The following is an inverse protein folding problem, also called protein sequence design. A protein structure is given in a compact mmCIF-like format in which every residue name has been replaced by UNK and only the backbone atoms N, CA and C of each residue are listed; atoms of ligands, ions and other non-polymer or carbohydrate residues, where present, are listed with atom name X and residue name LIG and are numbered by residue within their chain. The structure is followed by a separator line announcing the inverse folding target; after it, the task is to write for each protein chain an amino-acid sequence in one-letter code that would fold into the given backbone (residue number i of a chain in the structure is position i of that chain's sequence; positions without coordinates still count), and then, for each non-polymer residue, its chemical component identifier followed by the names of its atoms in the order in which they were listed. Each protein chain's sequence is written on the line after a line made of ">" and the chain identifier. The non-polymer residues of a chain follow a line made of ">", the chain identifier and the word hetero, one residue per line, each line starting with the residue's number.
data_IF_790368284022
#
_entry.id   IF_790368284022
#
_cell.length_a   1.000
_cell.length_b   1.000
_cell.length_c   1.000
_cell.angle_alpha   90.00
_cell.angle_beta   90.00
_cell.angle_gamma   90.00
#
_symmetry.space_group_name_H-M   'P 1'
#
loop_
_entity.id
_entity.type
_entity.pdbx_description
1 polymer ?
#
# COMPACT_ATOMS: atom_id res chain seq x y z
N UNK A 1 -15.80 -20.03 -15.17
CA UNK A 1 -15.04 -18.52 -14.95
C UNK A 1 -16.11 -17.53 -14.74
N UNK A 2 -17.13 -17.56 -15.88
CA UNK A 2 -18.63 -16.50 -15.64
C UNK A 2 -19.43 -16.87 -14.32
N UNK A 3 -19.31 -17.98 -14.42
CA UNK A 3 -19.91 -19.15 -13.21
C UNK A 3 -19.63 -18.27 -11.67
N UNK A 4 -18.61 -18.60 -11.46
CA UNK A 4 -18.45 -17.30 -10.16
C UNK A 4 -18.43 -16.42 -9.99
N UNK A 5 -18.53 -15.25 -11.15
CA UNK A 5 -18.80 -14.15 -10.94
C UNK A 5 -20.55 -14.26 -10.67
N UNK A 6 -21.11 -14.94 -11.02
CA UNK A 6 -22.93 -14.74 -11.49
C UNK A 6 -22.79 -15.36 -9.85
N UNK A 7 -22.29 -16.51 -9.31
CA UNK A 7 -22.48 -16.64 -8.08
C UNK A 7 -22.52 -15.90 -6.88
N UNK A 8 -21.50 -14.55 -6.90
CA UNK A 8 -21.02 -13.61 -6.32
C UNK A 8 -22.13 -12.93 -6.65
N UNK A 9 -22.40 -12.44 -7.79
CA UNK A 9 -23.53 -11.59 -8.11
C UNK A 9 -24.75 -11.92 -6.88
N UNK A 10 -25.26 -12.61 -7.08
CA UNK A 10 -26.05 -13.65 -6.44
C UNK A 10 -25.61 -13.92 -5.00
N UNK A 11 -24.83 -14.04 -4.10
CA UNK A 11 -24.94 -14.21 -2.58
C UNK A 11 -24.71 -12.64 -2.35
N UNK A 12 -24.45 -11.64 -3.24
CA UNK A 12 -24.34 -10.36 -2.64
C UNK A 12 -26.05 -9.88 -2.79
N UNK A 13 -26.64 -9.98 -3.60
CA UNK A 13 -28.12 -9.72 -3.19
C UNK A 13 -28.67 -10.52 -2.42
N UNK A 14 -28.29 -12.00 -2.27
CA UNK A 14 -28.96 -12.42 -0.66
C UNK A 14 -28.51 -11.91 0.18
N UNK A 15 -27.12 -11.50 0.30
CA UNK A 15 -26.70 -10.82 1.43
C UNK A 15 -27.19 -9.41 2.05
N UNK A 16 -27.73 -8.29 0.84
CA UNK A 16 -28.31 -7.36 0.79
C UNK A 16 -29.98 -7.14 1.05
N UNK A 17 -30.44 -8.33 0.69
CA UNK A 17 -31.96 -8.57 0.90
C UNK A 17 -32.12 -8.99 2.31
N UNK A 18 -31.10 -10.18 2.73
CA UNK A 18 -31.12 -10.42 4.60
C UNK A 18 -30.43 -9.39 5.01
N UNK A 19 -29.65 -8.40 4.94
CA UNK A 19 -29.00 -7.35 6.25
C UNK A 19 -27.72 -8.70 6.26
N UNK A 20 -27.15 -9.16 5.59
CA UNK A 20 -25.65 -9.96 6.20
C UNK A 20 -24.96 -9.32 5.63
N UNK A 21 -23.49 -9.15 6.45
CA UNK A 21 -22.50 -8.70 5.96
C UNK A 21 -21.24 -9.60 5.19
N UNK A 22 -20.83 -9.71 3.93
CA UNK A 22 -19.67 -9.94 3.52
C UNK A 22 -18.26 -9.36 4.01
N UNK A 23 -16.92 -10.21 3.72
CA UNK A 23 -16.09 -10.07 3.83
C UNK A 23 -14.87 -10.35 2.71
N UNK A 24 -15.09 -9.23 2.12
CA UNK A 24 -14.22 -10.18 0.82
C UNK A 24 -12.57 -10.15 1.01
N UNK A 25 -12.26 -11.19 0.73
CA UNK A 25 -11.22 -11.95 1.24
C UNK A 25 -10.36 -12.70 0.16
N UNK A 26 -8.71 -12.06 -0.24
CA UNK A 26 -7.74 -13.06 -0.58
C UNK A 26 -7.06 -14.14 -0.24
N UNK A 27 -5.57 -14.32 -0.01
CA UNK A 27 -5.17 -15.23 0.52
C UNK A 27 -4.98 -14.32 2.24
N UNK A 28 -5.82 -13.35 2.54
CA UNK A 28 -5.59 -13.07 4.40
C UNK A 28 -4.35 -12.51 5.05
N UNK A 29 -3.24 -12.26 3.98
CA UNK A 29 -2.00 -11.76 4.56
C UNK A 29 -2.24 -10.72 5.80
N UNK A 30 -2.99 -9.96 5.16
CA UNK A 30 -3.50 -8.25 5.84
C UNK A 30 -4.29 -8.54 6.62
N UNK A 31 -5.11 -9.57 6.87
CA UNK A 31 -6.10 -9.14 7.71
C UNK A 31 -5.83 -8.27 9.02
N UNK A 32 -4.94 -8.51 9.51
CA UNK A 32 -4.35 -7.49 10.51
C UNK A 32 -4.86 -5.62 10.67
N UNK A 33 -4.57 -5.51 9.35
CA UNK A 33 -4.86 -3.97 8.89
C UNK A 33 -6.26 -3.78 8.56
N UNK A 34 -6.15 -2.32 9.39
CA UNK A 34 -8.03 -2.31 9.73
C UNK A 34 -8.83 -2.28 10.96
N UNK A 35 -9.56 -1.73 10.82
CA UNK A 35 -10.53 -2.49 11.91
C UNK A 35 -11.20 -4.12 12.00
N UNK A 36 -11.31 -4.43 13.05
CA UNK A 36 -11.94 -5.49 12.97
C UNK A 36 -12.94 -5.66 11.98
N UNK A 37 -13.35 -6.75 11.47
CA UNK A 37 -14.40 -7.08 10.03
C UNK A 37 -14.74 -8.31 10.32
N UNK A 38 -16.34 -7.78 10.60
CA UNK A 38 -17.21 -9.07 10.99
C UNK A 38 -17.74 -9.76 9.11
N UNK A 39 -18.39 -10.49 9.21
CA UNK A 39 -19.37 -11.31 8.62
C UNK A 39 -18.59 -12.18 7.70
N UNK A 40 -19.24 -13.20 6.68
CA UNK A 40 -19.10 -13.93 6.15
C UNK A 40 -17.90 -14.12 4.94
N UNK A 41 -17.01 -14.67 5.11
CA UNK A 41 -15.66 -14.54 4.16
C UNK A 41 -16.24 -15.17 2.66
N UNK A 42 -16.09 -13.88 1.76
CA UNK A 42 -16.18 -13.82 0.60
C UNK A 42 -14.82 -14.27 -0.37
N UNK A 43 -14.67 -15.26 -0.25
CA UNK A 43 -13.12 -16.22 -0.73
C UNK A 43 -12.92 -15.55 -2.19
N UNK A 44 -11.74 -14.88 -2.97
CA UNK A 44 -11.77 -14.34 -4.34
C UNK A 44 -10.56 -14.98 -5.12
N UNK A 45 -9.97 -16.23 -4.04
CA UNK A 45 -9.04 -17.02 -4.79
C UNK A 45 -9.05 -17.62 -5.93
N UNK A 46 -10.61 -18.14 -6.16
CA UNK A 46 -11.12 -18.83 -7.38
C UNK A 46 -11.23 -18.03 -8.72
N UNK A 47 -11.69 -16.92 -8.64
CA UNK A 47 -11.00 -15.95 -9.93
C UNK A 47 -9.68 -15.36 -9.95
N UNK A 48 -8.72 -16.36 -10.23
CA UNK A 48 -7.22 -16.29 -10.94
C UNK A 48 -7.11 -16.38 -11.87
N UNK A 49 -5.59 -15.82 -12.48
CA UNK A 49 -4.68 -15.66 -13.67
C UNK A 49 -5.03 -14.16 -14.66
N UNK A 50 -4.25 -14.08 -15.32
CA UNK A 50 -3.82 -13.02 -15.72
C UNK A 50 -4.68 -13.15 -17.43
N UNK A 51 -5.40 -12.00 -17.29
CA UNK A 51 -6.83 -11.47 -18.13
C UNK A 51 -6.15 -10.78 -19.47
N UNK A 52 -5.15 -10.23 -19.35
CA UNK A 52 -4.11 -9.51 -20.54
C UNK A 52 -2.84 -8.78 -20.01
N UNK A 53 -1.72 -9.24 -21.11
CA UNK A 53 -0.59 -8.31 -20.76
C UNK A 53 0.18 -7.90 -21.97
N UNK A 54 0.04 -6.20 -22.11
CA UNK A 54 0.87 -5.49 -23.33
C UNK A 54 2.19 -5.33 -22.28
N UNK A 55 3.38 -5.98 -22.77
CA UNK A 55 4.67 -5.53 -22.23
C UNK A 55 5.32 -4.36 -22.47
N UNK A 56 4.53 -4.27 -24.29
CA UNK A 56 5.53 -2.79 -24.68
C UNK A 56 4.57 -1.69 -24.21
N UNK A 57 3.40 -1.72 -23.77
CA UNK A 57 2.25 -0.65 -23.51
C UNK A 57 2.55 -0.58 -22.02
N UNK A 58 3.28 -1.54 -21.23
CA UNK A 58 3.70 -1.17 -19.96
C UNK A 58 2.12 -1.51 -18.84
N UNK A 59 1.40 -2.54 -19.45
CA UNK A 59 -0.25 -2.59 -18.71
C UNK A 59 -0.20 -4.13 -18.43
N UNK A 60 -0.71 -4.07 -17.00
CA UNK A 60 -1.31 -5.83 -17.12
C UNK A 60 -2.37 -5.61 -16.74
N UNK A 61 -3.55 -6.75 -17.31
CA UNK A 61 -5.20 -6.95 -16.53
C UNK A 61 -4.84 -8.20 -15.59
N UNK A 62 -5.30 -8.28 -14.54
CA UNK A 62 -4.92 -9.57 -13.97
C UNK A 62 -6.27 -10.16 -12.84
N UNK A 63 -6.72 -11.11 -12.88
CA UNK A 63 -7.61 -11.54 -12.15
C UNK A 63 -7.32 -11.03 -10.19
N UNK A 64 -8.53 -10.51 -9.79
CA UNK A 64 -8.17 -10.45 -8.20
C UNK A 64 -7.95 -11.50 -7.21
N UNK A 65 -8.17 -12.95 -7.23
CA UNK A 65 -7.85 -13.79 -6.87
C UNK A 65 -6.38 -14.13 -7.11
N UNK A 66 -5.51 -13.52 -8.23
CA UNK A 66 -4.53 -14.16 -8.85
C UNK A 66 -2.96 -13.76 -7.73
N UNK A 67 -2.24 -15.11 -6.90
CA UNK A 67 -1.30 -14.78 -5.96
C UNK A 67 -0.73 -13.82 -6.62
N UNK A 68 0.55 -12.50 -6.11
CA UNK A 68 1.10 -11.81 -5.96
C UNK A 68 2.44 -12.13 -6.75
N UNK A 69 2.82 -12.58 -5.91
CA UNK A 69 4.04 -13.78 -6.66
C UNK A 69 4.02 -13.80 -7.56
N UNK A 70 3.13 -14.54 -8.29
CA UNK A 70 3.06 -15.31 -9.62
C UNK A 70 3.07 -13.73 -10.66
N UNK A 71 2.38 -13.06 -10.10
CA UNK A 71 2.42 -11.48 -10.94
C UNK A 71 3.56 -10.61 -11.15
N UNK A 72 3.90 -11.04 -10.10
CA UNK A 72 5.56 -10.16 -9.86
C UNK A 72 6.73 -11.09 -10.84
N UNK A 73 6.84 -12.90 -10.14
CA UNK A 73 7.56 -13.78 -11.40
C UNK A 73 6.97 -13.52 -12.54
N UNK A 74 5.97 -13.75 -13.55
CA UNK A 74 5.41 -13.10 -14.69
C UNK A 74 6.23 -11.81 -15.61
N UNK A 75 6.41 -10.94 -14.47
CA UNK A 75 6.47 -9.59 -14.81
C UNK A 75 8.42 -9.65 -14.65
N UNK A 76 8.75 -10.89 -13.66
CA UNK A 76 10.08 -10.83 -13.47
C UNK A 76 10.94 -10.97 -15.16
N UNK A 77 10.18 -11.56 -15.63
CA UNK A 77 10.51 -12.77 -17.10
C UNK A 77 10.66 -12.06 -17.97
N UNK A 78 10.20 -10.97 -18.25
CA UNK A 78 10.12 -9.82 -19.23
C UNK A 78 10.94 -8.28 -18.97
N UNK A 79 11.56 -8.57 -17.45
CA UNK A 79 12.53 -7.70 -17.27
C UNK A 79 11.52 -6.20 -16.62
N UNK A 80 10.33 -6.65 -16.16
CA UNK A 80 9.28 -5.74 -15.46
C UNK A 80 9.40 -6.16 -13.99
N UNK A 81 8.74 -4.84 -13.27
CA UNK A 81 8.27 -4.83 -11.74
C UNK A 81 7.09 -4.15 -11.28
N UNK A 82 6.50 -4.29 -10.63
CA UNK A 82 4.98 -3.74 -9.95
C UNK A 82 6.34 -2.71 -8.92
N UNK A 83 6.05 -1.10 -9.63
CA UNK A 83 7.70 0.02 -9.07
C UNK A 83 7.46 -0.23 -7.29
N UNK A 84 5.89 -0.15 -6.99
CA UNK A 84 5.34 0.48 -5.66
C UNK A 84 5.99 -0.62 -4.56
N UNK A 85 6.08 -1.44 -5.06
CA UNK A 85 6.74 -2.84 -3.65
C UNK A 85 6.19 -2.99 -3.52
N UNK A 86 4.62 -3.97 -3.44
CA UNK A 86 3.80 -4.07 -2.83
C UNK A 86 4.20 -4.98 -1.30
N UNK A 87 3.64 -5.15 -0.45
CA UNK A 87 4.02 -5.86 0.57
C UNK A 87 3.42 -7.21 0.65
N UNK A 88 3.56 -8.20 1.30
CA UNK A 88 3.00 -9.52 0.87
C UNK A 88 2.41 -9.64 2.27
N UNK A 89 2.90 -9.70 3.26
CA UNK A 89 2.68 -9.79 4.80
C UNK A 89 2.80 -11.51 4.65
N UNK A 90 3.45 -12.29 4.28
CA UNK A 90 2.77 -14.02 4.28
C UNK A 90 2.66 -14.44 3.20
N UNK A 91 2.44 -15.24 2.45
CA UNK A 91 2.22 -16.01 1.42
C UNK A 91 1.04 -16.29 1.11
N UNK A 92 0.75 -16.23 -0.30
CA UNK A 92 -0.57 -16.54 -0.39
C UNK A 92 -1.27 -15.07 -0.72
N UNK A 93 -0.16 -14.15 -0.73
CA UNK A 93 -1.10 -12.40 -0.88
C UNK A 93 -1.72 -12.31 -2.00
N UNK A 94 -3.09 -11.76 -2.56
CA UNK A 94 -3.43 -12.02 -3.82
C UNK A 94 -3.21 -10.46 -4.17
N UNK A 95 -3.08 -10.26 -5.82
CA UNK A 95 -3.76 -8.62 -6.29
C UNK A 95 -4.84 -7.66 -6.06
N UNK A 96 -5.89 -8.27 -6.23
CA UNK A 96 -6.78 -7.75 -5.57
C UNK A 96 -6.38 -7.35 -3.46
N UNK A 97 -5.87 -8.11 -2.96
CA UNK A 97 -5.78 -7.76 -1.29
C UNK A 97 -4.65 -6.91 -1.47
N UNK A 98 -3.83 -6.95 -2.26
CA UNK A 98 -2.71 -6.14 -2.42
C UNK A 98 -3.55 -4.66 -2.72
N UNK A 99 -4.50 -4.69 -3.67
CA UNK A 99 -5.25 -3.13 -4.21
C UNK A 99 -5.90 -2.74 -3.12
N UNK A 100 -6.74 -3.50 -2.72
CA UNK A 100 -7.92 -3.72 -1.41
C UNK A 100 -7.17 -2.79 -0.30
N UNK A 101 -5.52 -3.21 0.09
CA UNK A 101 -4.84 -2.57 1.07
C UNK A 101 -4.36 -1.54 0.86
N UNK A 102 -4.02 -0.94 0.13
CA UNK A 102 -3.43 0.64 -0.73
C UNK A 102 -1.81 0.56 -0.43
N UNK A 103 -0.99 -0.56 0.20
CA UNK A 103 -0.32 -0.56 0.82
C UNK A 103 0.53 -0.88 -0.47
N UNK A 104 2.34 0.22 -0.02
CA UNK A 104 3.46 0.29 -1.06
C UNK A 104 4.24 0.58 -0.33
N UNK A 105 5.51 -0.19 -0.68
CA UNK A 105 6.89 -0.57 -0.27
C UNK A 105 7.78 0.73 -0.24
N UNK A 106 8.85 0.22 -0.25
CA UNK A 106 10.16 1.49 -0.09
C UNK A 106 10.60 2.38 -1.36
N UNK A 107 9.67 2.07 -2.47
CA UNK A 107 10.12 2.65 -3.43
C UNK A 107 8.84 3.86 -3.73
N UNK A 108 7.98 3.47 -2.80
CA UNK A 108 6.58 4.72 -2.83
C UNK A 108 7.03 6.35 -3.05
N UNK A 109 8.00 6.99 -2.25
CA UNK A 109 8.68 8.05 -2.27
C UNK A 109 8.69 8.52 -4.07
N UNK A 110 9.78 7.45 -4.39
CA UNK A 110 10.39 7.91 -5.62
C UNK A 110 9.65 7.39 -6.60
N UNK A 111 8.85 6.72 -6.76
CA UNK A 111 7.58 6.53 -8.00
C UNK A 111 6.24 6.37 -8.14
N UNK A 112 5.97 6.53 -6.86
CA UNK A 112 4.49 6.56 -6.60
C UNK A 112 3.80 5.75 -5.80
N UNK A 113 2.72 5.71 -4.81
CA UNK A 113 1.95 4.88 -4.28
C UNK A 113 1.44 3.84 -5.18
N UNK A 114 1.01 2.91 -4.92
CA UNK A 114 0.39 1.46 -5.51
C UNK A 114 -0.91 1.95 -6.49
N UNK A 115 -2.11 3.50 -5.55
CA UNK A 115 -2.70 3.89 -6.15
C UNK A 115 -2.75 4.37 -7.84
N UNK A 116 -1.58 5.31 -7.70
CA UNK A 116 -0.98 5.78 -8.94
C UNK A 116 -1.09 5.13 -9.83
N UNK A 117 -0.62 3.16 -9.77
CA UNK A 117 -0.25 2.74 -11.14
C UNK A 117 -2.01 1.64 -11.19
N UNK A 118 -3.17 2.19 -10.32
CA UNK A 118 -3.97 1.28 -10.39
C UNK A 118 -4.37 2.41 -12.16
N UNK A 119 -4.85 1.64 -13.28
CA UNK A 119 -5.70 1.97 -14.53
C UNK A 119 -6.76 1.81 -14.72
N UNK A 120 -7.35 0.58 -13.77
CA UNK A 120 -8.89 0.31 -14.24
C UNK A 120 -8.90 -0.85 -13.46
N UNK A 121 -10.30 -1.09 -13.13
CA UNK A 121 -10.95 -2.43 -11.86
C UNK A 121 -12.32 -2.63 -12.65
N UNK A 122 -12.23 -3.71 -12.35
CA UNK A 122 -14.29 -4.24 -12.60
C UNK A 122 -14.38 -4.95 -11.17
N UNK A 123 -15.56 -4.83 -10.54
CA UNK A 123 -15.98 -4.70 -9.36
C UNK A 123 -17.26 -5.07 -9.58
N UNK A 124 -17.36 -6.02 -8.34
CA UNK A 124 -19.04 -6.60 -8.07
C UNK A 124 -19.60 -4.99 -6.89
N UNK A 125 -20.66 -4.57 -7.22
CA UNK A 125 -20.74 -3.23 -6.24
C UNK A 125 -21.84 -4.12 -5.29
N UNK A 126 -22.65 -3.57 -4.19
CA UNK A 126 -23.72 -3.58 -3.11
C UNK A 126 -25.10 -4.22 -3.88
N UNK A 127 -25.06 -4.15 -4.87
CA UNK A 127 -26.60 -4.50 -5.38
C UNK A 127 -26.32 -5.47 -6.06
N UNK A 128 -25.33 -6.24 -6.51
CA UNK A 128 -24.73 -7.45 -7.10
C UNK A 128 -24.50 -7.06 -8.90
N UNK A 129 -23.97 -6.00 -9.18
CA UNK A 129 -23.75 -5.82 -10.53
C UNK A 129 -22.48 -5.33 -10.81
N UNK A 130 -21.96 -6.17 -11.79
CA UNK A 130 -20.50 -6.08 -12.34
C UNK A 130 -20.40 -4.98 -13.33
N UNK A 131 -19.60 -3.59 -12.53
CA UNK A 131 -19.69 -2.93 -12.43
C UNK A 131 -17.98 -2.46 -12.98
N UNK A 132 -17.45 -1.39 -14.13
CA UNK A 132 -16.32 -1.39 -15.15
C UNK A 132 -15.87 -0.32 -14.74
N UNK A 133 -14.75 0.45 -14.03
CA UNK A 133 -14.05 1.79 -13.95
C UNK A 133 -12.53 1.89 -14.34
N UNK A 134 -12.58 2.98 -15.23
CA UNK A 134 -11.13 3.29 -15.61
C UNK A 134 -10.67 2.77 -16.96
N UNK A 135 -9.70 2.58 -17.61
CA UNK A 135 -9.28 1.78 -18.76
C UNK A 135 -7.67 1.65 -18.86
N UNK A 136 -7.55 0.95 -19.83
CA UNK A 136 -6.28 0.83 -20.51
C UNK A 136 -5.27 2.21 -21.16
N UNK A 137 -6.34 3.14 -21.58
CA UNK A 137 -5.82 3.92 -22.28
C UNK A 137 -5.12 5.14 -21.78
N UNK A 138 -3.93 5.58 -22.30
CA UNK A 138 -3.67 6.67 -21.81
C UNK A 138 -4.02 8.26 -21.52
N UNK A 139 -5.47 8.36 -22.13
CA UNK A 139 -6.13 9.81 -21.40
C UNK A 139 -7.31 9.05 -21.20
N UNK A 140 -7.65 9.28 -19.88
CA UNK A 140 -8.87 9.24 -19.19
C UNK A 140 -9.47 10.20 -18.22
N UNK A 141 -10.14 11.47 -19.55
CA UNK A 141 -10.43 12.51 -19.08
C UNK A 141 -11.57 12.87 -18.70
N UNK A 142 -12.15 12.07 -19.01
CA UNK A 142 -13.88 12.21 -18.54
C UNK A 142 -14.43 11.45 -17.47
N UNK A 143 -15.29 12.33 -16.28
CA UNK A 143 -15.32 11.78 -15.21
C UNK A 143 -14.43 11.77 -13.92
N UNK A 144 -14.99 10.99 -12.80
CA UNK A 144 -14.21 10.86 -11.23
C UNK A 144 -13.23 9.27 -11.79
N UNK A 145 -11.98 9.80 -11.19
CA UNK A 145 -11.31 8.51 -10.72
C UNK A 145 -11.33 7.59 -10.22
N UNK A 146 -12.95 6.82 -10.49
CA UNK A 146 -13.23 6.07 -9.52
C UNK A 146 -11.73 4.63 -9.57
N UNK A 147 -10.86 4.00 -10.13
CA UNK A 147 -10.35 2.84 -9.91
C UNK A 147 -9.60 3.52 -9.39
N UNK A 148 -9.34 4.45 -8.83
CA UNK A 148 -8.22 4.82 -7.60
C UNK A 148 -8.82 4.28 -6.66
N UNK A 149 -10.20 4.94 -6.55
CA UNK A 149 -10.85 4.71 -5.30
C UNK A 149 -10.70 3.51 -4.50
N UNK A 150 -10.76 2.48 -5.23
CA UNK A 150 -10.70 1.07 -4.41
C UNK A 150 -8.80 0.34 -3.53
N UNK A 151 -7.81 1.24 -4.17
CA UNK A 151 -6.98 1.30 -3.71
C UNK A 151 -6.98 1.86 -2.27
N UNK A 152 -6.89 1.36 -1.53
CA UNK A 152 -7.01 1.03 0.26
C UNK A 152 -8.67 1.61 0.79
N UNK A 153 -9.58 0.90 0.03
CA UNK A 153 -10.70 0.40 0.26
C UNK A 153 -11.10 -0.45 1.38
N UNK A 154 -9.95 -1.46 1.48
CA UNK A 154 -9.97 -2.73 2.72
C UNK A 154 -11.03 -3.48 2.03
N UNK A 155 -12.06 -3.64 1.05
CA UNK A 155 -12.73 -3.92 0.26
C UNK A 155 -14.17 -3.30 0.98
N UNK A 156 -14.76 -2.46 1.35
CA UNK A 156 -15.67 -2.01 1.66
C UNK A 156 -16.68 -1.30 0.88
N UNK A 157 -15.69 -1.00 -0.40
CA UNK A 157 -16.69 -0.41 -1.36
C UNK A 157 -17.16 -1.36 -2.35
N UNK A 158 -16.87 -2.49 -2.50
CA UNK A 158 -17.35 -3.85 -3.28
C UNK A 158 -15.74 -4.60 -3.32
N UNK A 159 -16.41 -5.64 -3.98
CA UNK A 159 -15.37 -7.08 -4.58
C UNK A 159 -14.96 -6.64 -5.64
N UNK A 160 -13.62 -6.81 -5.50
CA UNK A 160 -12.50 -6.32 -6.79
C UNK A 160 -12.62 -8.18 -7.45
N UNK A 161 -12.83 -7.74 -9.04
CA UNK A 161 -12.62 -8.91 -10.11
C UNK A 161 -11.68 -8.95 -10.64
N UNK A 162 -11.54 -7.31 -11.32
CA UNK A 162 -10.37 -8.34 -12.22
C UNK A 162 -9.43 -6.43 -12.15
N UNK A 163 -7.86 -6.52 -12.28
CA UNK A 163 -7.50 -4.86 -11.97
C UNK A 163 -6.85 -4.77 -12.62
N UNK A 164 -6.40 -3.72 -13.78
CA UNK A 164 -5.65 -3.44 -14.79
C UNK A 164 -4.27 -2.28 -13.89
N UNK A 165 -3.21 -2.66 -13.91
CA UNK A 165 -1.96 -1.93 -13.32
C UNK A 165 -1.06 -1.66 -14.87
N UNK A 166 -0.81 -0.74 -14.46
CA UNK A 166 1.12 -0.25 -15.33
C UNK A 166 2.10 -0.52 -14.14
N UNK A 167 2.91 -1.33 -14.97
CA UNK A 167 4.29 -2.01 -14.74
C UNK A 167 4.99 -0.70 -15.26
N UNK A 168 6.55 -1.16 -14.55
CA UNK A 168 7.61 -0.15 -14.99
C UNK A 168 8.93 -1.74 -15.26
N UNK A 169 9.75 -1.45 -16.32
CA UNK A 169 10.88 -1.88 -16.27
C UNK A 169 12.18 -1.66 -15.38
N UNK A 170 12.35 -3.06 -14.74
CA UNK A 170 13.44 -2.91 -13.75
C UNK A 170 14.94 -2.15 -14.10
N UNK A 171 15.17 -1.26 -12.92
CA UNK A 171 16.09 -0.54 -12.98
C UNK A 171 17.29 -1.28 -14.00
N UNK A 172 18.22 -0.68 -13.89
CA UNK A 172 19.71 -1.71 -14.86
C UNK A 172 20.94 -1.64 -13.50
N UNK A 173 20.77 -0.97 -12.62
CA UNK A 173 21.51 -1.30 -11.41
C UNK A 173 20.69 -0.26 -10.43
N UNK A 174 20.72 -1.71 -9.09
CA UNK A 174 20.52 -0.84 -7.66
C UNK A 174 21.80 -0.83 -7.07
N UNK A 175 21.87 0.42 -5.91
CA UNK A 175 23.49 0.49 -5.38
C UNK A 175 22.70 0.27 -3.97
N UNK A 176 23.12 0.22 -2.44
CA UNK A 176 22.57 0.69 -1.25
C UNK A 176 23.44 1.23 -0.78
N UNK A 177 23.46 2.35 -0.19
CA UNK A 177 24.96 3.03 0.23
C UNK A 177 24.57 2.93 2.13
N UNK A 178 25.39 2.96 2.81
CA UNK A 178 24.50 2.66 4.79
C UNK A 178 25.86 4.52 4.73
N UNK A 179 25.00 5.12 5.63
CA UNK A 179 25.78 6.12 6.31
C UNK A 179 25.17 6.11 8.23
N UNK A 180 26.58 6.13 8.72
CA UNK A 180 26.36 6.52 9.99
C UNK A 180 26.22 8.15 10.15
N UNK A 181 24.64 7.93 11.02
CA UNK A 181 23.83 9.96 11.28
C UNK A 181 23.47 9.65 12.25
N UNK A 182 22.87 11.23 12.88
CA UNK A 182 21.68 11.39 13.07
C UNK A 182 20.73 11.34 12.73
N UNK A 183 18.99 11.14 13.70
CA UNK A 183 18.19 11.95 12.46
C UNK A 183 17.44 12.79 12.42
N UNK A 184 18.14 13.99 12.65
CA UNK A 184 18.56 15.18 12.21
C UNK A 184 19.33 15.60 11.10
N UNK A 185 20.07 14.94 10.92
CA UNK A 185 20.90 14.89 10.09
C UNK A 185 21.04 14.14 8.58
N UNK A 186 19.63 12.73 9.04
CA UNK A 186 19.47 12.12 7.96
C UNK A 186 18.23 12.77 7.69
N UNK A 187 17.44 13.08 8.22
CA UNK A 187 16.03 14.23 7.75
C UNK A 187 16.37 14.86 6.53
N UNK A 188 17.75 16.14 6.92
CA UNK A 188 17.92 17.12 6.47
C UNK A 188 18.33 16.99 5.23
N UNK A 189 19.95 16.00 4.67
CA UNK A 189 20.59 15.24 3.91
C UNK A 189 19.35 14.67 2.83
N UNK A 190 18.21 14.23 3.46
CA UNK A 190 17.46 13.22 2.66
C UNK A 190 16.10 14.50 2.25
N UNK A 191 16.22 15.38 2.51
CA UNK A 191 15.13 16.45 1.85
C UNK A 191 16.49 17.29 0.89
N UNK A 192 17.52 17.84 1.03
CA UNK A 192 18.69 18.69 0.49
C UNK A 192 18.81 17.52 -0.90
N UNK A 193 19.06 16.11 -0.98
CA UNK A 193 18.93 15.32 -2.02
C UNK A 193 17.72 14.88 -2.60
N UNK A 194 16.57 14.88 -1.82
CA UNK A 194 15.50 14.90 -2.43
C UNK A 194 15.36 16.29 -3.83
N UNK A 195 15.65 17.18 -3.46
CA UNK A 195 15.73 18.29 -4.31
C UNK A 195 17.16 18.19 -5.72
N UNK A 196 17.55 17.07 -5.73
CA UNK A 196 18.87 16.63 -6.86
C UNK A 196 18.17 15.55 -7.85
N UNK A 197 19.33 15.79 -8.96
CA UNK A 197 18.90 14.82 -10.44
C UNK A 197 19.46 13.41 -9.55
N UNK A 198 19.77 12.92 -8.38
CA UNK A 198 19.89 11.73 -7.50
C UNK A 198 19.01 10.60 -7.80
N UNK A 199 19.45 9.35 -8.06
CA UNK A 199 18.41 8.30 -8.52
C UNK A 199 18.39 7.39 -7.38
N UNK A 200 17.71 8.14 -5.91
CA UNK A 200 17.26 7.93 -5.13
C UNK A 200 16.12 7.15 -5.29
N UNK A 201 16.07 5.83 -4.63
CA UNK A 201 14.87 5.17 -5.37
C UNK A 201 14.11 4.77 -3.64
N UNK A 202 14.89 4.50 -2.23
CA UNK A 202 14.30 4.55 -1.33
C UNK A 202 15.04 4.58 -0.20
N UNK A 203 14.81 4.97 1.21
CA UNK A 203 15.67 5.31 2.58
C UNK A 203 15.03 4.78 3.32
N UNK A 204 15.87 4.33 4.57
CA UNK A 204 15.27 4.06 5.60
C UNK A 204 16.79 4.31 6.63
N UNK A 205 16.21 4.96 7.72
CA UNK A 205 17.37 5.52 9.13
C UNK A 205 16.27 4.85 10.23
N UNK A 206 17.09 3.96 10.93
CA UNK A 206 16.91 3.69 12.50
C UNK A 206 18.09 3.55 12.84
N UNK A 207 18.23 3.68 14.58
CA UNK A 207 19.54 3.92 15.67
C UNK A 207 20.90 3.98 15.05
N UNK A 208 20.44 5.62 14.13
CA UNK A 208 21.73 6.29 13.36
C UNK A 208 22.27 5.86 12.38
N UNK A 209 22.21 4.71 11.72
CA UNK A 209 22.03 4.31 10.02
C UNK A 209 21.38 4.82 9.40
N UNK A 210 21.65 5.79 8.60
CA UNK A 210 20.77 5.83 7.12
C UNK A 210 21.37 4.80 6.17
N UNK A 211 20.39 3.84 5.54
CA UNK A 211 20.18 3.39 4.06
C UNK A 211 19.78 3.67 2.89
N UNK A 212 20.50 3.60 1.80
CA UNK A 212 19.96 4.72 0.66
C UNK A 212 19.98 3.65 -0.56
N UNK A 213 19.06 3.59 -1.12
CA UNK A 213 19.08 2.92 -2.74
C UNK A 213 18.92 3.68 -3.61
N UNK A 214 20.00 3.28 -4.25
CA UNK A 214 19.99 4.49 -5.45
C UNK A 214 19.73 3.24 -7.16
N UNK A 215 18.69 3.42 -7.68
CA UNK A 215 18.49 2.92 -8.69
C UNK A 215 18.04 3.25 -10.03
N UNK A 216 18.77 2.83 -11.30
CA UNK A 216 18.72 3.89 -12.25
C UNK A 216 19.63 3.06 -13.29
N UNK A 217 20.40 4.02 -14.75
CA UNK A 217 21.38 3.37 -15.14
C UNK A 217 22.40 3.44 -14.27
N UNK A 218 23.52 2.86 -15.09
CA UNK A 218 24.70 2.21 -14.17
C UNK A 218 25.40 3.97 -14.08
N UNK A 219 25.61 4.54 -15.09
CA UNK A 219 25.75 5.81 -14.96
C UNK A 219 25.97 6.99 -14.09
N UNK A 220 24.35 7.19 -13.71
CA UNK A 220 23.53 7.85 -12.92
C UNK A 220 23.92 7.50 -11.55
N UNK A 221 23.52 5.91 -11.23
CA UNK A 221 23.80 5.82 -10.04
C UNK A 221 25.48 5.77 -9.79
N UNK A 222 26.84 5.14 -10.61
CA UNK A 222 27.69 5.38 -10.07
C UNK A 222 28.45 6.83 -9.72
N UNK A 223 27.96 7.90 -10.19
CA UNK A 223 27.89 9.75 -9.93
C UNK A 223 27.30 9.39 -8.75
N UNK A 224 26.04 9.07 -8.43
CA UNK A 224 25.28 9.08 -7.21
C UNK A 224 26.12 8.78 -6.07
N UNK A 225 26.29 7.67 -6.19
CA UNK A 225 27.43 6.81 -5.02
C UNK A 225 28.51 7.84 -5.07
N UNK A 226 29.57 8.03 -5.85
CA UNK A 226 30.50 9.03 -5.63
C UNK A 226 30.12 10.11 -4.61
N UNK A 227 29.34 10.80 -5.14
CA UNK A 227 28.67 12.23 -4.68
C UNK A 227 28.19 12.28 -3.52
N UNK A 228 27.48 10.96 -2.95
CA UNK A 228 26.82 10.81 -1.46
C UNK A 228 27.45 10.48 -0.87
N UNK A 229 28.88 9.36 -0.96
CA UNK A 229 29.47 8.43 0.13
C UNK A 229 28.76 7.88 0.76
N UNK A 230 29.68 7.18 1.87
CA UNK A 230 29.53 6.44 2.95
C UNK A 230 29.99 5.04 2.64
N UNK A 231 29.65 3.80 3.21
CA UNK A 231 29.77 2.45 3.05
C UNK A 231 29.10 2.05 2.05
N UNK A 232 29.47 0.78 0.88
CA UNK A 232 28.69 0.58 -0.25
C UNK A 232 28.15 -1.21 0.93
N UNK A 233 26.84 -1.18 0.74
CA UNK A 233 26.56 -2.63 1.02
C UNK A 233 26.17 -3.68 0.13
N UNK A 234 26.82 -4.60 0.40
CA UNK A 234 27.14 -5.98 -0.71
C UNK A 234 25.31 -6.21 -1.31
N UNK A 235 25.34 -6.40 -2.48
CA UNK A 235 24.11 -6.65 -3.50
C UNK A 235 23.42 -7.68 -2.32
N UNK A 236 23.69 -8.49 -1.49
CA UNK A 236 22.94 -9.73 -1.50
C UNK A 236 22.14 -9.50 0.33
N UNK A 237 23.19 -8.53 1.06
CA UNK A 237 22.65 -8.24 2.04
C UNK A 237 21.59 -6.84 1.94
N UNK A 238 21.72 -6.11 0.84
CA UNK A 238 21.04 -5.16 0.38
C UNK A 238 19.46 -5.12 -0.22
N UNK A 239 19.54 -6.52 -1.08
CA UNK A 239 18.59 -7.17 -1.63
C UNK A 239 17.73 -7.78 0.24
N UNK A 240 18.09 -8.45 0.97
CA UNK A 240 17.79 -8.61 2.06
C UNK A 240 17.00 -7.79 2.73
N UNK A 241 18.09 -6.71 3.29
CA UNK A 241 17.37 -5.53 3.62
C UNK A 241 16.18 -4.80 3.43
N UNK A 242 15.96 -4.38 2.03
CA UNK A 242 15.29 -4.11 1.41
C UNK A 242 13.74 -5.14 1.01
N UNK A 243 14.01 -6.03 1.33
CA UNK A 243 12.53 -6.99 0.96
C UNK A 243 12.27 -7.12 2.98
N UNK A 244 12.92 -7.17 3.68
CA UNK A 244 13.07 -6.97 5.07
C UNK A 244 11.73 -6.21 5.07
N UNK A 245 12.83 -4.79 4.99
CA UNK A 245 12.19 -3.63 5.22
C UNK A 245 10.84 -4.11 4.54
N UNK A 246 10.54 -4.02 3.56
CA UNK A 246 8.55 -4.15 2.64
C UNK A 246 8.09 -5.17 3.48
N UNK A 247 8.66 -5.99 3.72
CA UNK A 247 8.11 -6.94 4.63
C UNK A 247 7.45 -7.02 5.95
N UNK A 248 8.11 -5.71 6.38
CA UNK A 248 8.23 -5.59 8.18
C UNK A 248 8.68 -6.81 8.81
N UNK A 249 9.77 -7.28 8.36
CA UNK A 249 10.66 -8.58 9.28
C UNK A 249 11.97 -7.66 9.98
N UNK A 250 12.33 -6.78 9.30
CA UNK A 250 13.46 -5.91 10.56
C UNK A 250 13.40 -5.97 12.14
N UNK A 251 14.12 -6.08 12.88
CA UNK A 251 14.40 -6.38 14.16
C UNK A 251 12.98 -5.18 14.72
N UNK A 252 13.11 -4.40 14.27
CA UNK A 252 12.08 -2.64 14.64
C UNK A 252 10.54 -3.16 14.91
N UNK A 253 10.44 -4.16 13.60
CA UNK A 253 8.78 -4.18 12.90
C UNK A 253 8.25 -5.87 13.56
N UNK A 254 9.24 -7.23 14.16
CA UNK A 254 9.08 -7.98 14.02
C UNK A 254 9.05 -8.42 16.02
N UNK A 255 9.91 -7.24 16.66
CA UNK A 255 10.10 -7.46 17.70
C UNK A 255 9.31 -7.26 18.33
N UNK A 256 8.44 -7.68 20.06
CA UNK A 256 8.00 -6.90 20.83
C UNK A 256 6.08 -6.73 20.45
N UNK A 257 5.71 -6.34 22.15
CA UNK A 257 3.75 -7.15 21.96
C UNK A 257 3.20 -5.27 22.17
N UNK A 258 4.03 -4.58 21.57
CA UNK A 258 3.41 -3.19 21.84
C UNK A 258 2.82 -2.55 20.27
N UNK A 259 1.82 -1.63 20.11
CA UNK A 259 1.01 -1.42 18.75
C UNK A 259 1.98 -0.85 18.29
N UNK A 260 2.09 -1.09 16.77
CA UNK A 260 2.73 -0.51 16.03
C UNK A 260 1.66 0.69 15.18
N UNK A 261 2.85 1.74 15.04
CA UNK A 261 2.08 2.63 14.41
C UNK A 261 2.64 3.44 13.41
N UNK A 262 1.51 3.54 12.23
CA UNK A 262 2.23 4.53 11.05
C UNK A 262 1.65 6.11 10.97
N UNK A 263 2.94 7.03 11.28
CA UNK A 263 2.84 8.64 11.09
C UNK A 263 3.04 8.46 9.71
N UNK A 264 2.21 9.54 8.77
CA UNK A 264 2.19 10.12 7.58
C UNK A 264 2.74 12.02 7.81
N UNK A 265 3.67 12.25 7.70
CA UNK A 265 4.18 13.84 8.59
C UNK A 265 5.51 14.28 7.03
N UNK A 266 5.27 15.60 6.84
CA UNK A 266 5.82 16.36 6.38
C UNK A 266 7.42 15.91 6.23
N UNK A 267 7.97 16.15 4.94
CA UNK A 267 9.32 15.13 5.19
C UNK A 267 10.51 16.24 6.28
N UNK A 268 9.71 17.36 5.93
CA UNK A 268 10.92 17.97 6.72
C UNK A 268 10.84 18.34 8.06
N UNK A 269 9.81 17.50 8.49
CA UNK A 269 9.49 17.25 10.08
C UNK A 269 11.02 17.06 10.80
N UNK A 270 11.31 17.79 11.91
CA UNK A 270 12.30 17.46 13.21
C UNK A 270 11.90 15.92 13.43
N UNK A 271 12.95 15.62 14.09
CA UNK A 271 13.44 14.52 14.94
C UNK A 271 12.24 14.33 16.05
N UNK A 272 11.09 13.65 16.02
CA UNK A 272 10.62 13.45 17.57
C UNK A 272 11.24 12.40 18.66
N UNK A 273 10.99 12.85 19.57
CA UNK A 273 11.16 11.96 20.86
C UNK A 273 10.54 10.80 20.91
N UNK A 274 11.61 9.57 21.46
CA UNK A 274 11.29 8.43 21.07
C UNK A 274 11.93 7.15 19.97
N UNK A 275 11.80 5.87 19.75
CA UNK A 275 12.83 5.37 19.00
C UNK A 275 11.77 5.12 17.77
N UNK A 276 12.13 5.44 16.74
CA UNK A 276 11.77 6.19 15.25
C UNK A 276 12.25 5.32 14.02
N UNK A 277 11.52 4.23 13.57
CA UNK A 277 12.20 4.03 12.29
C UNK A 277 11.84 5.33 10.97
N UNK A 278 12.17 5.83 10.32
CA UNK A 278 12.47 6.68 9.28
C UNK A 278 11.97 5.95 7.82
N UNK A 279 11.22 6.28 7.34
CA UNK A 279 11.26 6.38 5.58
C UNK A 279 10.51 6.82 4.40
N UNK A 280 10.72 7.17 3.68
CA UNK A 280 10.19 7.85 2.05
C UNK A 280 10.79 9.00 2.63
N UNK A 281 12.27 9.04 2.44
CA UNK A 281 12.64 10.79 2.31
C UNK A 281 12.32 11.68 3.88
N UNK A 282 11.77 10.95 4.75
CA UNK A 282 11.74 11.77 6.32
C UNK A 282 10.05 11.98 6.33
N UNK A 283 8.99 11.11 4.88
CA UNK A 283 7.87 11.59 5.15
C UNK A 283 7.00 10.42 5.95
N UNK A 284 7.62 8.92 6.43
CA UNK A 284 7.23 7.97 7.10
C UNK A 284 7.49 7.88 8.13
N UNK A 285 7.10 7.57 9.14
CA UNK A 285 7.83 7.14 10.18
C UNK A 285 6.80 6.07 11.15
N UNK A 286 7.58 5.66 11.74
CA UNK A 286 7.45 4.34 12.38
C UNK A 286 7.19 4.73 14.03
N UNK A 287 6.80 4.50 14.90
CA UNK A 287 6.80 4.13 16.48
C UNK A 287 6.10 2.78 17.07
N UNK A 288 6.48 2.16 17.80
CA UNK A 288 6.27 1.28 18.79
C UNK A 288 5.37 2.11 19.81
N UNK A 289 4.67 1.57 20.38
CA UNK A 289 3.85 2.61 21.19
C UNK A 289 2.71 2.07 21.80
N UNK A 290 2.62 1.89 23.56
CA UNK A 290 1.13 2.00 23.95
C UNK A 290 0.87 2.99 24.51
N UNK A 291 1.36 4.42 24.01
CA UNK A 291 0.70 5.70 24.52
C UNK A 291 -0.89 5.76 23.48
N UNK A 292 -1.28 6.80 24.20
CA UNK A 292 -2.81 6.55 23.61
C UNK A 292 -3.15 7.02 22.22
N UNK A 293 -3.93 6.55 21.65
CA UNK A 293 -4.51 7.38 20.60
C UNK A 293 -4.36 8.55 20.30
N UNK A 294 -5.26 9.40 21.37
CA UNK A 294 -5.36 10.78 21.02
C UNK A 294 -3.80 11.42 20.94
N UNK A 295 -3.20 11.18 21.37
CA UNK A 295 -1.52 11.58 21.67
C UNK A 295 -0.97 11.16 20.94
N UNK A 296 -0.79 10.01 20.30
CA UNK A 296 -0.11 10.01 18.91
C UNK A 296 -0.44 10.73 18.04
N UNK A 297 -2.03 10.50 17.82
CA UNK A 297 -2.51 11.23 16.99
C UNK A 297 -2.43 13.41 16.69
N UNK A 298 -2.36 13.32 18.30
CA UNK A 298 -1.79 15.16 18.49
C UNK A 298 -0.28 15.36 18.64
N UNK A 299 0.09 14.15 17.94
CA UNK A 299 1.31 14.41 17.88
C UNK A 299 1.33 14.43 16.27
N UNK A 300 1.00 13.64 15.45
CA UNK A 300 0.86 13.97 14.29
C UNK A 300 0.82 15.03 13.45
N UNK A 301 -0.61 15.56 14.43
CA UNK A 301 -1.32 16.54 13.66
C UNK A 301 -0.72 17.95 13.83
N UNK A 302 0.04 17.66 15.07
CA UNK A 302 0.71 18.77 15.20
C UNK A 302 1.98 19.26 14.86
N UNK A 303 2.09 18.59 13.67
CA UNK A 303 3.37 18.72 12.75
C UNK A 303 2.62 18.54 10.96
N UNK A 304 1.21 19.21 11.04
CA UNK A 304 0.31 18.62 9.69
C UNK A 304 0.16 17.60 9.19
N UNK A 305 0.79 16.22 10.28
CA UNK A 305 0.38 14.97 9.86
C UNK A 305 -0.66 14.22 10.31
N UNK A 306 -0.36 12.98 9.86
CA UNK A 306 -1.84 11.87 10.75
C UNK A 306 -1.24 10.73 10.87
N UNK A 307 -1.70 9.68 11.99
CA UNK A 307 -1.33 8.82 12.36
C UNK A 307 -2.47 7.74 12.41
N UNK A 308 -1.95 6.46 11.86
CA UNK A 308 -2.50 5.15 11.61
C UNK A 308 -2.37 3.90 12.64
N UNK A 309 -2.96 3.86 13.91
CA UNK A 309 -2.70 2.28 13.99
C UNK A 309 -2.28 1.16 13.42
N UNK A 310 -1.39 0.83 13.02
CA UNK A 310 -0.99 0.17 11.70
C UNK A 310 -1.18 -1.68 12.00
N UNK A 311 -0.82 -1.91 12.86
CA UNK A 311 -0.83 -3.52 13.70
C UNK A 311 -0.91 -3.74 15.28
N UNK A 312 -1.73 -4.30 16.03
CA UNK A 312 -1.88 -4.11 17.14
C UNK A 312 -2.46 -3.34 17.60
N UNK A 313 -2.89 -3.22 19.19
CA UNK A 313 -3.46 -2.82 19.66
C UNK A 313 -5.10 -2.63 19.64
N UNK A 314 -5.63 -1.96 20.36
CA UNK A 314 -7.29 -2.08 20.09
C UNK A 314 -8.23 -2.21 18.25
N UNK A 315 -8.29 -3.16 18.13
CA UNK A 315 -8.83 -3.48 16.80
C UNK A 315 -10.38 -2.57 16.27
N UNK A 316 -10.96 -2.74 17.78
CA UNK A 316 -12.35 -2.29 17.62
C UNK A 316 -12.83 -0.62 17.59
N UNK A 317 -11.80 0.00 18.70
CA UNK A 317 -11.73 1.48 18.03
C UNK A 317 -11.01 2.22 16.45
N UNK A 318 -10.85 3.20 16.61
CA UNK A 318 -10.61 3.66 15.41
C UNK A 318 -9.07 3.84 15.29
N UNK A 319 -9.01 2.89 14.28
CA UNK A 319 -7.18 2.50 14.10
C UNK A 319 -6.90 4.11 12.94
N UNK A 320 -7.73 4.43 11.86
CA UNK A 320 -7.36 5.53 11.13
C UNK A 320 -7.13 6.96 11.75
N UNK A 321 -6.70 7.97 11.36
CA UNK A 321 -6.90 9.00 11.30
C UNK A 321 -8.12 9.55 11.51
N UNK A 322 -8.99 10.13 12.36
CA UNK A 322 -10.43 10.16 11.89
C UNK A 322 -10.41 11.71 11.04
N UNK A 323 -11.50 11.57 10.37
CA UNK A 323 -11.63 12.66 9.53
C UNK A 323 -11.95 13.99 9.91
N UNK A 324 -12.00 15.21 9.24
CA UNK A 324 -12.69 16.23 9.23
C UNK A 324 -14.47 15.51 8.73
N UNK A 325 -15.54 16.43 9.39
CA UNK A 325 -16.91 15.90 9.32
C UNK A 325 -17.05 16.07 7.56
N UNK A 326 -16.62 17.10 6.70
CA UNK A 326 -16.93 17.36 5.17
C UNK A 326 -16.52 15.95 4.49
N UNK A 327 -14.82 15.59 4.96
CA UNK A 327 -14.86 14.50 4.24
C UNK A 327 -15.29 12.96 4.78
N UNK A 328 -15.15 13.07 6.03
CA UNK A 328 -16.07 12.26 6.52
C UNK A 328 -17.82 11.91 5.79
N UNK A 329 -18.15 12.77 5.51
CA UNK A 329 -19.73 13.15 4.56
C UNK A 329 -19.39 12.92 3.11
N UNK A 330 -18.12 13.09 2.60
CA UNK A 330 -17.71 12.48 1.12
C UNK A 330 -17.98 10.79 1.24
N UNK A 331 -17.02 10.22 1.96
CA UNK A 331 -16.83 8.75 2.46
C UNK A 331 -18.55 8.41 2.72
N UNK A 332 -19.22 8.34 3.63
CA UNK A 332 -20.09 7.70 3.60
C UNK A 332 -21.02 8.00 2.56
N UNK A 333 -20.96 8.95 1.53
CA UNK A 333 -21.70 9.57 0.24
C UNK A 333 -21.23 8.36 -0.78
N UNK A 334 -19.78 8.35 -0.57
CA UNK A 334 -19.22 7.18 -1.34
C UNK A 334 -19.71 5.20 -1.13
N UNK A 335 -19.75 5.31 -0.09
CA UNK A 335 -20.62 4.37 0.85
C UNK A 335 -21.85 3.73 0.26
N UNK A 336 -22.61 4.18 0.33
CA UNK A 336 -23.90 4.76 -0.18
C UNK A 336 -24.29 4.80 -1.36
N UNK A 337 -23.35 5.25 -2.39
CA UNK A 337 -23.62 4.81 -3.60
C UNK A 337 -22.57 3.33 -4.16
N UNK A 338 -21.55 2.88 -3.14
CA UNK A 338 -21.03 1.58 -4.11
C UNK A 338 -21.84 0.65 -3.29
N UNK A 339 -22.24 0.57 -1.67
CA UNK A 339 -22.87 -0.62 -0.96
C UNK A 339 -23.61 -0.24 -0.23
N UNK A 340 -25.21 0.24 -1.03
CA UNK A 340 -26.22 0.86 0.14
C UNK A 340 -27.00 0.06 0.77
N UNK A 341 -26.91 -1.30 0.98
CA UNK A 341 -27.19 -2.13 2.06
C UNK A 341 -26.02 -2.16 2.96
N UNK A 342 -24.67 -1.81 2.73
CA UNK A 342 -24.10 -1.85 3.79
C UNK A 342 -23.28 -3.56 4.10
N UNK A 343 -23.14 -4.19 3.32
CA UNK A 343 -22.81 -5.40 2.61
C UNK A 343 -21.30 -5.61 3.12
N UNK A 344 -20.69 -5.29 2.63
CA UNK A 344 -19.42 -5.28 2.34
C UNK A 344 -18.48 -4.85 3.58
N UNK A 345 -18.20 -5.55 4.67
CA UNK A 345 -17.27 -5.29 5.30
C UNK A 345 -17.04 -3.76 6.21
N UNK A 346 -18.56 -4.04 6.74
CA UNK A 346 -19.07 -2.71 7.30
C UNK A 346 -18.10 -2.38 8.86
N UNK A 347 -17.64 -0.99 8.87
CA UNK A 347 -16.77 -1.49 9.90
C UNK A 347 -15.17 -1.21 9.89
N UNK A 348 -14.93 -1.55 9.10
CA UNK A 348 -13.49 -1.81 8.64
C UNK A 348 -12.62 -0.43 8.73
N UNK A 349 -12.88 0.36 7.88
CA UNK A 349 -12.15 1.53 7.55
C UNK A 349 -12.74 2.59 8.78
N UNK A 350 -13.82 2.79 8.59
CA UNK A 350 -14.31 3.78 9.92
C UNK A 350 -15.52 3.51 10.92
N UNK A 351 -15.59 3.83 11.77
CA UNK A 351 -16.92 3.26 12.27
C UNK A 351 -18.06 3.99 11.88
N UNK A 352 -19.40 3.02 11.70
CA UNK A 352 -20.60 3.36 10.85
C UNK A 352 -20.26 3.77 9.36
N UNK A 353 -19.04 3.07 8.79
CA UNK A 353 -18.81 3.40 7.36
C UNK A 353 -19.12 2.00 7.10
#
# INVERSE_FOLDING_TARGET
>A
MNDVIEQWQEKVRSAAAEGMSLRPRGGGTKDFFGRRADGEVLDTRALSGIVSYEPTELVVTVRAGTPLAELESMLAERGQRLPFEPPHFGDGATVGGCVASGLSGPSRLAVGALRDFVLGVKIIDGQGDLLAFGGQVMKNVAGYDVSRLFAGSLGTLGLLCEISLKVLPRPAVERTLCLGMGPADAVEHLNQWGGQPLPISASSWHEGELRLRLSGAEAAVAAAVARIGGEEVDAVDAQAWWRALREQRLAFFAEGDLPLWRLAVPSTTAPMTGDWFIEWGGGQRWLRSDASAEEIRRIASGVGGHATLFRGGDRDGEVFQPLAAPLMMIQRRLKQAFDPAGVFSPGRLYNGF
#
